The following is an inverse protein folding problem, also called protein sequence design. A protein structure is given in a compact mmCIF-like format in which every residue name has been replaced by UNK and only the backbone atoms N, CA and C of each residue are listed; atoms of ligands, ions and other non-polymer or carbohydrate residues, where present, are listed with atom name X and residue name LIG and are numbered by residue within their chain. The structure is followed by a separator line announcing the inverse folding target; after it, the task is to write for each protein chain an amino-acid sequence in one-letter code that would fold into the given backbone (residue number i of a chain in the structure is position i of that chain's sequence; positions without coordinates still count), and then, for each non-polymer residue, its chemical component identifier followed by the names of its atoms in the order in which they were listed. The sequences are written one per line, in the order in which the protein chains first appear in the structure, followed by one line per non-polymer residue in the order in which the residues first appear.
data_IF_479456669509
#
_entry.id   IF_479456669509
#
_cell.length_a   1.000
_cell.length_b   1.000
_cell.length_c   1.000
_cell.angle_alpha   90.00
_cell.angle_beta   90.00
_cell.angle_gamma   90.00
#
_symmetry.space_group_name_H-M   'P 1'
#
loop_
_entity.id
_entity.type
_entity.pdbx_description
1 polymer ?
#
# COMPACT_ATOMS: atom_id res chain seq x y z
N UNK A 1 15.85 -62.91 1.62
CA UNK A 1 15.30 -61.42 1.68
C UNK A 1 15.36 -60.41 -0.06
N UNK A 2 16.06 -61.18 -0.99
CA UNK A 2 16.48 -60.97 -2.27
C UNK A 2 15.50 -60.41 -3.03
N UNK A 3 13.93 -61.41 -3.13
CA UNK A 3 13.11 -60.97 -3.52
C UNK A 3 12.18 -59.73 -3.67
N UNK A 4 12.42 -58.79 -3.08
CA UNK A 4 11.70 -57.87 -2.31
C UNK A 4 12.70 -56.36 -3.30
N UNK A 5 13.85 -56.36 -3.04
CA UNK A 5 14.93 -55.16 -3.66
C UNK A 5 14.85 -55.32 -5.42
N UNK A 6 14.88 -56.69 -6.13
CA UNK A 6 14.73 -57.09 -7.26
C UNK A 6 13.23 -56.40 -7.93
N UNK A 7 12.26 -56.87 -6.91
CA UNK A 7 10.92 -56.09 -7.39
C UNK A 7 11.01 -54.35 -7.35
N UNK A 8 11.56 -53.97 -6.43
CA UNK A 8 11.63 -52.19 -6.00
C UNK A 8 12.12 -51.75 -7.43
N UNK A 9 13.25 -52.14 -7.40
CA UNK A 9 13.94 -51.74 -8.78
C UNK A 9 13.37 -51.73 -9.65
N UNK A 10 12.72 -52.74 -10.02
CA UNK A 10 11.93 -52.88 -11.73
C UNK A 10 10.98 -52.03 -11.86
N UNK A 11 9.97 -51.28 -10.58
CA UNK A 11 9.06 -50.28 -10.70
C UNK A 11 9.68 -48.76 -10.17
N UNK A 12 11.14 -48.58 -9.69
CA UNK A 12 11.56 -47.46 -9.38
C UNK A 12 11.76 -46.94 -11.20
N UNK A 13 12.12 -47.24 -12.00
CA UNK A 13 12.50 -46.73 -13.20
C UNK A 13 10.91 -46.05 -13.84
N UNK A 14 9.88 -46.79 -13.93
CA UNK A 14 8.80 -45.84 -14.29
C UNK A 14 8.12 -45.01 -13.63
N UNK A 15 8.54 -44.68 -12.08
CA UNK A 15 8.13 -43.80 -10.86
C UNK A 15 8.97 -42.37 -10.98
N UNK A 16 10.56 -42.53 -11.71
CA UNK A 16 10.95 -41.66 -12.02
C UNK A 16 10.73 -41.02 -13.16
N UNK A 17 10.26 -40.89 -14.35
CA UNK A 17 9.98 -40.81 -15.54
C UNK A 17 8.94 -39.70 -15.34
N UNK A 18 7.54 -40.86 -14.68
CA UNK A 18 6.43 -39.83 -14.62
C UNK A 18 6.74 -39.09 -13.16
N UNK A 19 7.31 -38.72 -12.11
CA UNK A 19 7.50 -37.56 -11.86
C UNK A 19 8.04 -36.42 -12.40
N UNK A 20 9.05 -36.75 -13.01
CA UNK A 20 9.87 -35.87 -13.72
C UNK A 20 8.66 -35.03 -14.59
N UNK A 21 7.85 -35.72 -15.18
CA UNK A 21 7.01 -35.04 -16.40
C UNK A 21 5.89 -34.56 -15.55
N UNK A 22 5.26 -34.89 -14.26
CA UNK A 22 4.76 -34.04 -13.78
C UNK A 22 4.89 -32.67 -13.23
N UNK A 23 6.25 -32.45 -12.83
CA UNK A 23 7.22 -31.49 -12.63
C UNK A 23 7.03 -30.81 -13.70
N UNK A 24 7.44 -31.31 -14.68
CA UNK A 24 7.22 -29.96 -16.04
C UNK A 24 6.08 -29.21 -16.34
N UNK A 25 5.13 -30.38 -15.85
CA UNK A 25 3.92 -29.85 -16.56
C UNK A 25 3.10 -28.65 -15.28
N UNK A 26 3.51 -28.87 -14.37
CA UNK A 26 3.03 -28.30 -13.40
C UNK A 26 3.84 -26.59 -13.13
N UNK A 27 5.37 -26.93 -13.76
CA UNK A 27 5.89 -25.68 -13.82
C UNK A 27 5.34 -24.53 -15.25
N UNK A 28 5.11 -25.40 -16.48
CA UNK A 28 4.62 -24.50 -17.67
C UNK A 28 3.18 -24.41 -17.06
N UNK A 29 1.86 -25.23 -16.58
CA UNK A 29 0.73 -24.73 -15.71
C UNK A 29 1.29 -23.10 -15.31
N UNK A 30 2.18 -23.77 -14.10
CA UNK A 30 2.12 -22.34 -13.25
C UNK A 30 2.63 -21.15 -13.84
N UNK A 31 3.38 -21.05 -14.86
CA UNK A 31 3.81 -19.99 -16.23
C UNK A 31 2.65 -19.72 -16.72
N UNK A 32 1.83 -20.33 -16.84
CA UNK A 32 0.60 -19.99 -17.92
C UNK A 32 -0.52 -19.15 -16.70
N UNK A 33 -0.65 -20.25 -15.29
CA UNK A 33 -1.00 -19.47 -14.39
C UNK A 33 -1.04 -17.54 -14.53
N UNK A 34 0.71 -17.61 -14.52
CA UNK A 34 1.11 -15.88 -13.77
C UNK A 34 0.31 -15.63 -15.14
N UNK A 35 0.70 -15.70 -16.35
CA UNK A 35 0.32 -15.02 -17.43
C UNK A 35 -1.04 -14.01 -17.57
N UNK A 36 -2.39 -15.53 -17.07
CA UNK A 36 -3.35 -15.42 -16.83
C UNK A 36 -3.54 -14.25 -15.87
N UNK A 37 -2.27 -14.02 -14.62
CA UNK A 37 -3.24 -13.43 -13.68
C UNK A 37 -2.43 -12.00 -14.09
N UNK A 38 -1.47 -11.71 -14.62
CA UNK A 38 -1.09 -10.46 -15.70
C UNK A 38 -2.29 -9.89 -16.25
N UNK A 39 -2.43 -10.55 -17.37
CA UNK A 39 -3.56 -9.97 -18.33
C UNK A 39 -4.92 -9.88 -17.48
N UNK A 40 -5.42 -10.18 -16.93
CA UNK A 40 -6.26 -10.16 -15.55
C UNK A 40 -6.31 -8.85 -14.68
N UNK A 41 -4.70 -8.38 -14.02
CA UNK A 41 -4.67 -7.73 -13.84
C UNK A 41 -4.50 -6.19 -14.64
N UNK A 42 -4.25 -6.74 -15.77
CA UNK A 42 -4.06 -5.47 -17.08
C UNK A 42 -5.30 -4.97 -17.77
N UNK A 43 -6.61 -5.91 -17.65
CA UNK A 43 -7.73 -6.11 -18.02
C UNK A 43 -8.66 -4.65 -16.60
N UNK A 44 -8.29 -5.03 -15.27
CA UNK A 44 -8.68 -4.35 -14.49
C UNK A 44 -8.16 -2.85 -14.57
N UNK A 45 -6.98 -2.80 -14.49
CA UNK A 45 -6.23 -1.34 -15.10
C UNK A 45 -7.10 -0.55 -16.71
N UNK A 46 -7.06 -1.05 -17.25
CA UNK A 46 -7.67 -0.59 -18.55
C UNK A 46 -8.78 -0.03 -18.75
N UNK A 47 -9.79 -1.30 -17.72
CA UNK A 47 -10.92 -0.71 -17.52
C UNK A 47 -10.93 0.88 -16.43
N UNK A 48 -10.74 0.48 -15.79
CA UNK A 48 -10.45 2.05 -14.37
C UNK A 48 -9.86 3.07 -15.48
N UNK A 49 -8.53 3.11 -16.52
CA UNK A 49 -8.71 4.17 -17.14
C UNK A 49 -9.64 4.62 -18.44
N UNK A 50 -10.40 3.65 -18.76
CA UNK A 50 -11.68 4.12 -19.80
C UNK A 50 -12.96 4.65 -18.97
N UNK A 51 -12.77 4.15 -17.70
CA UNK A 51 -13.31 4.70 -16.54
C UNK A 51 -13.14 6.25 -16.37
N UNK A 52 -11.86 6.30 -15.73
CA UNK A 52 -11.03 7.87 -15.71
C UNK A 52 -11.48 8.66 -16.88
N UNK A 53 -11.30 8.19 -18.31
CA UNK A 53 -11.57 8.84 -19.52
C UNK A 53 -12.91 9.39 -19.66
N UNK A 54 -13.53 8.67 -19.34
CA UNK A 54 -15.31 8.27 -19.40
C UNK A 54 -15.64 9.68 -18.49
N UNK A 55 -14.86 9.69 -17.30
CA UNK A 55 -15.38 10.65 -16.60
C UNK A 55 -14.84 11.68 -17.04
N UNK A 56 -13.60 12.20 -16.97
CA UNK A 56 -13.21 13.72 -18.05
C UNK A 56 -14.28 14.10 -19.09
N UNK A 57 -14.31 12.94 -19.92
CA UNK A 57 -15.20 13.34 -21.12
C UNK A 57 -16.50 13.87 -20.85
N UNK A 58 -17.10 13.20 -19.69
CA UNK A 58 -18.62 13.83 -19.25
C UNK A 58 -18.25 14.98 -18.67
N UNK A 59 -16.88 15.33 -17.80
CA UNK A 59 -17.36 16.72 -17.68
C UNK A 59 -16.66 17.77 -18.75
N UNK A 60 -15.92 17.46 -19.11
CA UNK A 60 -16.05 18.38 -20.78
C UNK A 60 -17.43 18.34 -21.76
N UNK A 61 -18.76 17.97 -21.17
CA UNK A 61 -19.65 17.61 -22.11
C UNK A 61 -19.84 16.92 -22.96
N UNK A 62 -18.95 16.33 -23.03
CA UNK A 62 -18.68 15.14 -24.92
C UNK A 62 -19.39 14.31 -24.89
N UNK A 63 -20.01 13.79 -23.48
CA UNK A 63 -20.33 12.24 -23.63
C UNK A 63 -21.98 12.75 -22.41
N UNK A 64 -22.99 12.43 -23.17
CA UNK A 64 -24.84 12.47 -22.83
C UNK A 64 -25.29 11.18 -22.73
N UNK A 65 -24.74 9.99 -21.20
CA UNK A 65 -24.82 8.95 -21.15
C UNK A 65 -25.69 8.86 -20.05
N UNK A 66 -27.19 8.47 -19.91
CA UNK A 66 -27.79 8.69 -18.29
C UNK A 66 -27.17 7.64 -16.97
N UNK A 67 -26.32 6.37 -17.33
CA UNK A 67 -25.82 5.42 -16.78
C UNK A 67 -24.07 6.06 -16.20
N UNK A 68 -23.74 7.03 -17.10
CA UNK A 68 -22.47 7.57 -16.66
C UNK A 68 -22.88 8.91 -15.35
N UNK A 69 -23.90 9.85 -16.65
CA UNK A 69 -23.99 10.49 -15.29
C UNK A 69 -24.76 10.34 -14.20
N UNK A 70 -25.24 9.23 -14.07
CA UNK A 70 -25.77 8.88 -12.82
C UNK A 70 -24.68 8.35 -11.98
N UNK A 71 -23.81 7.88 -11.96
CA UNK A 71 -22.02 7.31 -11.11
C UNK A 71 -21.87 8.83 -11.32
N UNK A 72 -21.44 9.62 -11.89
CA UNK A 72 -20.95 10.99 -11.67
C UNK A 72 -21.53 11.78 -10.58
N UNK A 73 -22.92 11.62 -10.87
CA UNK A 73 -23.56 12.45 -9.68
C UNK A 73 -22.91 11.49 -7.77
N UNK A 74 -23.13 10.52 -8.10
CA UNK A 74 -22.70 9.96 -6.64
C UNK A 74 -21.23 9.78 -6.58
N UNK A 75 -20.33 10.08 -7.52
CA UNK A 75 -19.08 10.67 -7.53
C UNK A 75 -18.95 11.52 -6.43
N UNK A 76 -19.69 12.78 -6.76
CA UNK A 76 -19.75 14.10 -6.37
C UNK A 76 -20.33 14.53 -4.70
N UNK A 77 -21.16 13.27 -4.59
CA UNK A 77 -21.78 12.96 -3.22
C UNK A 77 -21.02 12.49 -2.48
N UNK A 78 -19.78 11.12 -2.67
CA UNK A 78 -18.89 10.87 -2.39
C UNK A 78 -17.53 11.86 -1.67
N UNK A 79 -17.47 12.72 -3.09
CA UNK A 79 -16.48 13.99 -2.63
C UNK A 79 -16.82 15.22 -1.41
N UNK A 80 -18.09 15.33 -1.99
CA UNK A 80 -18.66 16.28 -0.54
C UNK A 80 -18.86 15.31 0.86
N UNK A 81 -18.94 14.22 1.10
CA UNK A 81 -18.93 13.62 2.43
C UNK A 81 -17.26 13.36 2.64
N UNK A 82 -16.13 13.26 1.43
CA UNK A 82 -15.19 13.15 1.85
C UNK A 82 -14.49 14.34 2.65
N UNK A 83 -14.77 15.50 1.91
CA UNK A 83 -14.81 16.86 2.37
C UNK A 83 -15.29 16.90 4.16
N UNK A 84 -16.69 16.81 4.20
CA UNK A 84 -17.34 16.99 5.66
C UNK A 84 -15.96 15.84 6.43
N UNK A 85 -15.85 14.96 6.30
CA UNK A 85 -15.45 13.98 7.06
C UNK A 85 -13.82 14.42 7.69
N UNK A 86 -13.25 15.22 6.03
CA UNK A 86 -12.05 15.67 6.44
C UNK A 86 -12.40 16.76 7.52
N UNK A 87 -13.19 17.64 7.44
CA UNK A 87 -13.31 18.90 8.24
C UNK A 87 -13.45 18.54 9.98
N UNK A 88 -14.19 17.21 9.51
CA UNK A 88 -14.88 16.81 11.35
C UNK A 88 -13.24 16.04 12.09
N UNK A 89 -12.61 15.41 11.00
CA UNK A 89 -11.29 15.68 11.76
C UNK A 89 -10.58 16.59 12.21
N UNK A 90 -10.97 17.35 11.08
CA UNK A 90 -9.86 18.93 11.40
C UNK A 90 -10.20 19.45 12.87
N UNK A 91 -11.96 19.58 12.82
CA UNK A 91 -12.14 20.24 14.09
C UNK A 91 -12.36 19.18 15.64
N UNK A 92 -11.80 18.10 15.59
CA UNK A 92 -11.95 16.97 16.27
C UNK A 92 -10.17 17.32 17.14
N UNK A 93 -8.92 17.59 16.20
CA UNK A 93 -7.94 17.58 16.26
C UNK A 93 -7.71 19.25 16.61
N UNK A 94 -8.41 19.98 16.51
CA UNK A 94 -8.26 21.30 17.06
C UNK A 94 -8.73 21.10 18.59
N UNK A 95 -10.14 20.56 19.00
CA UNK A 95 -10.51 20.28 20.54
C UNK A 95 -9.54 19.54 21.32
N UNK A 96 -9.06 18.52 20.79
CA UNK A 96 -7.58 17.73 21.29
C UNK A 96 -6.62 18.27 21.46
N UNK A 97 -6.11 19.46 20.84
CA UNK A 97 -4.65 20.15 20.67
C UNK A 97 -4.65 21.27 21.16
N UNK A 98 -6.13 22.02 21.44
CA UNK A 98 -6.10 23.16 22.59
C UNK A 98 -5.86 22.81 23.86
N UNK A 99 -6.49 21.45 24.31
CA UNK A 99 -6.40 21.29 25.67
C UNK A 99 -4.90 21.11 26.28
N UNK A 100 -3.43 21.34 25.55
CA UNK A 100 -2.21 21.32 26.03
C UNK A 100 -1.46 22.77 25.96
N UNK A 101 -2.30 23.87 26.84
CA UNK A 101 -1.37 24.35 27.38
C UNK A 101 -0.63 23.96 28.51
N UNK A 102 0.89 23.41 28.46
CA UNK A 102 1.28 23.16 29.18
C UNK A 102 2.60 24.16 29.41
N UNK A 103 2.36 25.30 30.49
CA UNK A 103 3.33 26.50 30.67
C UNK A 103 4.46 25.55 31.18
N UNK A 104 5.17 25.61 30.23
CA UNK A 104 6.80 25.77 30.58
C UNK A 104 7.16 27.35 30.59
N UNK A 105 7.49 27.72 31.75
CA UNK A 105 7.83 28.98 31.87
C UNK A 105 7.86 29.63 33.27
N UNK A 106 8.61 28.80 34.59
CA UNK A 106 8.93 29.33 35.58
C UNK A 106 9.33 28.25 36.45
N UNK A 107 10.84 27.70 36.31
CA UNK A 107 11.61 28.74 37.26
C UNK A 107 12.90 28.76 37.28
N UNK A 108 13.13 30.66 36.69
CA UNK A 108 14.74 30.68 36.58
C UNK A 108 14.78 31.62 37.42
N UNK A 109 14.63 32.06 38.65
CA UNK A 109 15.07 32.81 39.81
C UNK A 109 16.62 31.65 40.74
N UNK A 110 17.39 33.03 40.39
CA UNK A 110 19.05 32.98 41.43
C UNK A 110 19.32 31.83 42.28
N UNK A 111 20.12 31.30 41.82
CA UNK A 111 21.35 31.32 42.68
C UNK A 111 22.73 31.97 42.43
N UNK A 112 22.60 33.33 43.09
CA UNK A 112 23.93 34.02 42.95
C UNK A 112 25.06 32.82 43.09
N UNK A 113 26.37 32.65 42.84
CA UNK A 113 27.29 32.67 43.14
C UNK A 113 28.71 33.06 42.04
N UNK A 114 28.42 34.55 41.89
CA UNK A 114 29.93 34.72 41.57
C UNK A 114 31.13 33.99 41.71
N UNK A 115 32.23 33.31 40.70
CA UNK A 115 33.66 33.80 41.07
C UNK A 115 33.66 34.02 39.74
N UNK A 116 34.68 35.02 39.52
CA UNK A 116 35.34 36.42 38.59
C UNK A 116 36.88 35.80 38.52
N UNK A 117 37.21 36.67 37.58
CA UNK A 117 38.37 36.38 37.14
C UNK A 117 39.40 35.03 37.48
N UNK A 118 40.60 34.66 36.13
CA UNK A 118 41.18 35.17 35.09
C UNK A 118 41.36 34.96 33.95
N UNK A 119 41.54 34.90 33.38
CA UNK A 119 42.75 35.12 32.16
C UNK A 119 43.83 34.64 32.20
N UNK A 120 44.86 33.82 31.32
CA UNK A 120 46.12 33.82 31.08
C UNK A 120 45.85 32.40 30.08
N UNK A 121 45.86 31.78 28.59
CA UNK A 121 47.01 32.89 27.53
C UNK A 121 47.79 31.64 27.64
N UNK A 122 48.28 31.58 26.41
CA UNK A 122 48.65 30.48 25.35
C UNK A 122 49.03 29.53 24.66
N UNK A 123 48.94 29.22 23.83
CA UNK A 123 49.88 28.61 22.59
C UNK A 123 50.02 27.31 22.55
N UNK A 124 50.01 26.60 21.56
CA UNK A 124 50.31 25.44 20.32
C UNK A 124 49.29 23.84 20.85
#
# INVERSE_FOLDING_TARGET
MQNFLNKVGKTAGAAVNKAGNKANELIEVSKLKAKISTEKQDIETLKQDIGDYCYYLFKDGKIEDETIAGHCERIKICEAMIAELEKQIEDVREEYRGGSSVDLNSEDEADDHSDASEDEGKAQ
#
